data_IF_401757939978
#
_entry.id   IF_401757939978
#
_cell.length_a   1.000
_cell.length_b   1.000
_cell.length_c   1.000
_cell.angle_alpha   90.00
_cell.angle_beta   90.00
_cell.angle_gamma   90.00
#
_symmetry.space_group_name_H-M   'P 1'
#
loop_
_entity.id
_entity.type
_entity.pdbx_description
1 polymer ?
#
# COMPACT_ATOMS: atom_id res chain seq x y z
N UNK A 1 -9.94 9.37 -8.17
CA UNK A 1 -9.43 10.03 -9.42
C UNK A 1 -9.84 10.84 -9.68
N UNK A 2 -9.50 12.38 -10.10
CA UNK A 2 -10.02 13.85 -10.33
C UNK A 2 -10.40 13.85 -12.00
N UNK A 3 -9.24 13.48 -13.02
CA UNK A 3 -9.28 13.88 -13.90
C UNK A 3 -10.04 12.22 -14.96
N UNK A 4 -11.11 12.96 -15.81
CA UNK A 4 -12.14 11.89 -16.95
C UNK A 4 -10.79 11.01 -17.77
N UNK A 5 -10.21 12.09 -17.93
CA UNK A 5 -9.19 11.47 -19.06
C UNK A 5 -7.57 11.99 -18.63
N UNK A 6 -6.46 11.06 -19.42
CA UNK A 6 -5.33 11.33 -19.01
C UNK A 6 -4.99 12.53 -20.45
N UNK A 7 -4.38 13.00 -19.98
CA UNK A 7 -3.27 13.82 -21.15
C UNK A 7 -2.43 13.01 -21.40
N UNK A 8 -1.81 13.69 -22.70
CA UNK A 8 -0.62 12.67 -23.02
C UNK A 8 0.91 13.11 -22.10
N UNK A 9 0.76 14.46 -21.78
CA UNK A 9 1.65 14.38 -20.68
C UNK A 9 1.62 14.15 -19.18
N UNK A 10 0.16 13.81 -18.96
CA UNK A 10 0.19 13.12 -17.79
C UNK A 10 0.28 11.68 -17.65
N UNK A 11 -0.12 10.64 -19.19
CA UNK A 11 0.64 9.75 -19.15
C UNK A 11 2.09 9.41 -19.99
N UNK A 12 3.04 10.42 -20.02
CA UNK A 12 4.46 10.31 -20.04
C UNK A 12 4.65 10.34 -18.35
N UNK A 13 4.53 11.33 -17.74
CA UNK A 13 4.68 11.60 -16.21
C UNK A 13 4.69 9.83 -15.76
N UNK A 14 3.38 9.59 -15.61
CA UNK A 14 2.83 8.15 -15.29
C UNK A 14 3.77 7.18 -15.31
N UNK A 15 4.16 7.44 -16.58
CA UNK A 15 4.73 6.09 -17.42
C UNK A 15 6.75 6.29 -16.26
N UNK A 16 6.94 7.51 -16.58
CA UNK A 16 8.31 8.05 -15.88
C UNK A 16 8.40 7.18 -14.53
N UNK A 17 7.41 8.17 -14.06
CA UNK A 17 7.33 7.17 -12.37
C UNK A 17 6.98 6.41 -12.03
N UNK A 18 6.39 5.53 -12.95
CA UNK A 18 6.54 4.15 -12.69
C UNK A 18 7.60 2.86 -12.96
N UNK A 19 7.92 3.98 -14.46
CA UNK A 19 9.59 2.84 -14.12
C UNK A 19 10.84 3.15 -12.99
N UNK A 20 10.38 4.15 -12.54
CA UNK A 20 11.79 4.86 -11.25
C UNK A 20 11.08 3.70 -10.29
N UNK A 21 10.04 3.91 -9.91
CA UNK A 21 9.01 2.84 -9.05
C UNK A 21 9.32 1.57 -8.90
N UNK A 22 9.02 0.94 -10.54
CA UNK A 22 9.78 -0.46 -10.49
C UNK A 22 11.17 -0.65 -10.49
N UNK A 23 12.16 0.10 -10.92
CA UNK A 23 13.63 0.13 -10.67
C UNK A 23 13.50 0.41 -8.96
N UNK A 24 13.00 1.12 -8.40
CA UNK A 24 13.27 1.23 -6.61
C UNK A 24 12.91 -0.19 -6.13
N UNK A 25 11.48 -0.68 -6.65
CA UNK A 25 10.98 -1.99 -6.39
C UNK A 25 11.80 -3.10 -6.73
N UNK A 26 12.69 -3.22 -7.87
CA UNK A 26 13.93 -4.03 -8.08
C UNK A 26 15.06 -4.23 -7.28
N UNK A 27 15.38 -2.96 -6.79
CA UNK A 27 16.47 -2.99 -6.67
C UNK A 27 16.67 -2.27 -4.97
N UNK A 28 16.14 -1.29 -4.75
CA UNK A 28 16.75 -1.14 -3.54
C UNK A 28 15.33 -0.84 -2.43
N UNK A 29 14.64 -1.28 -2.79
CA UNK A 29 13.33 -1.54 -1.70
C UNK A 29 13.57 -2.79 -0.85
N UNK A 30 13.52 -1.73 0.49
CA UNK A 30 14.20 -2.98 1.70
C UNK A 30 13.01 -3.72 1.79
N UNK A 31 13.47 -5.55 2.77
CA UNK A 31 12.21 -6.67 2.30
C UNK A 31 12.54 -7.11 3.74
N UNK A 32 13.77 -6.85 4.62
CA UNK A 32 13.29 -6.85 6.02
C UNK A 32 13.51 -5.99 6.95
N UNK A 33 13.08 -6.33 8.43
CA UNK A 33 12.59 -6.37 9.63
C UNK A 33 12.86 -6.99 10.70
N UNK A 34 12.98 -6.91 12.09
CA UNK A 34 13.03 -7.60 12.86
C UNK A 34 11.89 -8.00 13.14
N UNK A 35 11.38 -9.50 13.58
CA UNK A 35 10.98 -10.46 13.22
C UNK A 35 9.53 -10.15 14.58
N UNK A 36 10.26 -10.14 15.60
CA UNK A 36 9.95 -9.68 17.20
C UNK A 36 9.08 -8.60 16.86
N UNK A 37 9.12 -7.87 15.90
CA UNK A 37 8.57 -6.27 16.21
C UNK A 37 7.68 -6.07 14.69
N UNK A 38 6.24 -6.06 15.98
CA UNK A 38 4.98 -5.90 15.16
C UNK A 38 5.14 -4.22 14.03
N UNK A 39 5.70 -3.62 15.17
CA UNK A 39 6.02 -2.20 14.28
C UNK A 39 6.32 -2.42 12.91
N UNK A 40 7.60 -2.71 12.75
CA UNK A 40 8.45 -3.21 12.00
C UNK A 40 8.17 -3.79 11.04
N UNK A 41 7.19 -5.14 11.05
CA UNK A 41 6.63 -5.27 10.25
C UNK A 41 5.80 -4.23 9.50
N UNK A 42 4.87 -3.87 10.36
CA UNK A 42 3.75 -2.95 9.69
C UNK A 42 4.39 -2.17 8.88
N UNK A 43 5.44 -1.38 9.29
CA UNK A 43 6.23 -0.45 8.04
C UNK A 43 6.93 -1.10 7.38
N UNK A 44 7.71 -1.82 6.96
CA UNK A 44 7.80 -2.39 6.10
C UNK A 44 7.00 -3.06 4.88
N UNK A 45 6.58 -4.06 5.89
CA UNK A 45 5.03 -4.73 4.98
C UNK A 45 4.24 -3.04 4.16
N UNK A 46 4.13 -2.48 4.95
CA UNK A 46 3.35 -1.15 4.54
C UNK A 46 4.03 -0.40 3.64
N UNK A 47 4.90 -0.36 3.22
CA UNK A 47 5.82 0.37 2.28
C UNK A 47 5.84 -0.73 0.95
N UNK A 48 5.99 -1.93 1.08
CA UNK A 48 5.87 -3.20 0.20
C UNK A 48 4.45 -3.04 -0.21
N UNK A 49 3.86 -2.92 0.39
CA UNK A 49 2.23 -2.64 -0.11
C UNK A 49 1.38 -1.30 -1.23
N UNK A 50 2.36 -0.43 -0.32
CA UNK A 50 2.16 0.56 -1.30
C UNK A 50 2.54 0.73 -2.71
N UNK A 51 4.04 0.64 -2.47
CA UNK A 51 4.84 0.81 -4.06
C UNK A 51 4.52 -0.83 -5.09
N UNK A 52 3.60 -1.90 -4.17
CA UNK A 52 2.64 -2.80 -5.35
C UNK A 52 1.60 -2.55 -5.59
N UNK A 53 0.61 -2.00 -4.54
CA UNK A 53 -0.87 -1.52 -5.24
C UNK A 53 -0.43 -0.14 -6.28
N UNK A 54 0.06 0.86 -5.96
CA UNK A 54 0.65 1.62 -6.64
C UNK A 54 1.52 1.04 -8.40
N UNK A 55 2.28 0.45 -8.14
CA UNK A 55 3.07 -0.25 -9.74
C UNK A 55 1.55 -1.46 -10.46
N UNK A 56 0.77 -1.93 -9.47
CA UNK A 56 -0.66 -2.71 -10.26
C UNK A 56 -1.36 -1.19 -10.81
N UNK A 57 -1.68 -0.58 -9.91
CA UNK A 57 -2.82 0.45 -10.73
C UNK A 57 -2.42 1.42 -11.88
N UNK A 58 -0.94 1.77 -11.98
CA UNK A 58 -0.13 2.30 -12.98
C UNK A 58 -0.22 1.13 -14.15
N UNK A 59 0.03 -0.28 -13.73
CA UNK A 59 0.31 -0.62 -15.13
C UNK A 59 -1.48 -1.42 -15.59
N UNK A 60 -2.43 -1.04 -14.52
CA UNK A 60 -3.83 -1.11 -14.89
C UNK A 60 -4.45 -0.13 -16.20
N UNK A 61 -3.48 1.64 -15.75
CA UNK A 61 -4.01 2.41 -16.02
C UNK A 61 -3.20 2.50 -17.85
N UNK A 62 -1.80 2.40 -17.61
CA UNK A 62 -0.92 1.88 -19.02
C UNK A 62 -1.56 1.08 -19.84
N UNK A 63 -2.37 0.07 -19.19
CA UNK A 63 -2.40 -0.93 -20.23
C UNK A 63 -1.28 -2.22 -20.86
N UNK A 64 -1.44 -2.60 -21.52
CA UNK A 64 -0.26 -3.16 -22.13
C UNK A 64 1.08 -2.41 -22.27
N UNK A 65 0.66 -1.20 -23.14
CA UNK A 65 2.10 -0.64 -22.54
C UNK A 65 2.97 -0.35 -21.38
N UNK A 66 2.34 -0.89 -20.38
CA UNK A 66 3.15 -1.19 -18.89
C UNK A 66 4.11 -2.32 -19.40
N UNK A 67 3.97 -3.00 -20.06
CA UNK A 67 4.51 -4.40 -20.67
C UNK A 67 4.78 -5.30 -19.03
N UNK A 68 3.32 -5.19 -18.53
CA UNK A 68 3.64 -5.43 -16.92
C UNK A 68 3.90 -7.51 -16.72
N UNK A 69 3.70 -7.83 -17.76
CA UNK A 69 4.53 -9.18 -18.36
C UNK A 69 5.72 -9.65 -17.79
N UNK A 70 6.46 -8.50 -18.35
CA UNK A 70 7.95 -8.79 -18.58
C UNK A 70 8.69 -8.52 -17.02
N UNK A 71 7.98 -7.66 -16.19
CA UNK A 71 8.74 -7.00 -14.78
C UNK A 71 7.85 -7.24 -13.48
N UNK A 72 6.56 -7.69 -13.55
CA UNK A 72 5.44 -8.18 -12.88
C UNK A 72 6.29 -9.35 -11.58
N UNK A 73 6.25 -10.82 -12.42
CA UNK A 73 6.71 -11.97 -12.10
C UNK A 73 8.34 -11.53 -10.95
N UNK A 74 9.28 -10.95 -11.93
CA UNK A 74 10.41 -10.48 -11.14
C UNK A 74 10.25 -9.71 -9.45
N UNK A 75 9.24 -8.73 -9.82
CA UNK A 75 8.98 -8.11 -8.24
C UNK A 75 8.41 -9.35 -7.56
N UNK A 76 7.68 -9.89 -7.84
CA UNK A 76 6.64 -11.06 -7.06
C UNK A 76 7.59 -12.00 -6.73
N UNK A 77 8.69 -12.54 -7.29
CA UNK A 77 9.66 -13.11 -7.17
C UNK A 77 10.51 -12.74 -5.55
N UNK A 78 10.75 -11.33 -5.98
CA UNK A 78 11.81 -10.73 -4.92
C UNK A 78 11.00 -10.42 -3.70
N UNK A 79 9.64 -10.59 -3.74
CA UNK A 79 9.10 -10.21 -2.34
C UNK A 79 8.37 -11.38 -1.83
N UNK A 80 8.50 -12.30 -2.21
CA UNK A 80 8.14 -13.75 -1.76
C UNK A 80 8.00 -14.19 -0.38
N UNK A 81 9.89 -13.90 -0.06
CA UNK A 81 9.96 -14.09 1.17
C UNK A 81 9.64 -13.23 2.29
N UNK A 82 8.52 -12.06 1.78
CA UNK A 82 8.24 -10.94 2.80
C UNK A 82 7.13 -10.81 3.19
N UNK A 83 6.51 -11.58 4.30
CA UNK A 83 5.54 -12.25 5.21
C UNK A 83 5.86 -11.94 6.55
N UNK A 84 4.75 -11.61 7.20
CA UNK A 84 4.69 -11.57 8.24
C UNK A 84 4.43 -12.93 8.99
N UNK A 85 4.78 -13.15 10.34
CA UNK A 85 4.59 -14.45 10.76
C UNK A 85 4.60 -14.20 12.48
N UNK A 86 3.19 -14.31 13.05
CA UNK A 86 3.62 -13.82 14.54
C UNK A 86 4.01 -14.49 15.14
N UNK A 87 5.07 -13.98 15.92
CA UNK A 87 5.47 -14.63 17.07
C UNK A 87 4.06 -15.25 18.40
N UNK A 88 4.52 -16.63 19.04
CA UNK A 88 4.25 -17.27 20.11
C UNK A 88 3.54 -16.49 21.08
N UNK A 89 4.80 -15.39 21.57
CA UNK A 89 4.16 -14.32 22.92
C UNK A 89 3.10 -13.67 22.52
N UNK A 90 2.48 -13.63 23.29
CA UNK A 90 0.86 -13.09 23.14
C UNK A 90 1.73 -11.71 23.52
N UNK A 91 1.25 -10.51 22.46
CA UNK A 91 1.42 -9.63 23.05
C UNK A 91 0.65 -8.33 24.16
N UNK A 92 1.52 -8.29 25.18
CA UNK A 92 0.36 -7.85 26.45
C UNK A 92 -0.32 -6.02 26.32
N UNK A 93 -0.25 -5.52 24.91
CA UNK A 93 -0.58 -4.24 24.77
C UNK A 93 -1.75 -4.23 23.73
N UNK A 94 -2.67 -3.58 23.94
CA UNK A 94 -3.86 -3.13 22.80
C UNK A 94 -2.99 -2.33 21.81
N UNK A 95 -2.05 -1.73 21.74
CA UNK A 95 -1.01 -0.57 20.50
C UNK A 95 -0.35 -2.19 19.56
N UNK A 96 -0.17 -2.67 20.43
CA UNK A 96 0.73 -4.54 19.75
C UNK A 96 -0.33 -5.25 19.41
N UNK A 97 -1.83 -5.33 19.43
CA UNK A 97 -2.44 -5.87 18.94
C UNK A 97 -3.00 -5.55 17.28
N UNK A 98 -3.04 -3.74 17.92
CA UNK A 98 -3.53 -3.14 16.17
C UNK A 98 -2.43 -3.29 15.39
N UNK A 99 -1.43 -2.99 15.76
CA UNK A 99 -0.16 -3.06 14.85
C UNK A 99 -0.22 -4.88 14.53
N UNK A 100 -0.34 -5.74 15.13
CA UNK A 100 -0.38 -6.93 14.45
C UNK A 100 -1.51 -7.70 13.62
N UNK A 101 -2.47 -6.70 13.61
CA UNK A 101 -3.96 -7.23 12.75
C UNK A 101 -3.40 -6.24 11.14
N UNK A 102 -3.18 -4.96 11.61
CA UNK A 102 -2.53 -4.44 9.77
C UNK A 102 -1.29 -5.18 9.22
N UNK A 103 -0.23 -5.89 10.36
CA UNK A 103 0.76 -6.65 9.37
C UNK A 103 0.53 -7.33 9.11
N UNK A 104 -0.75 -8.73 9.88
CA UNK A 104 -1.23 -9.64 9.46
C UNK A 104 -1.82 -9.20 7.90
N UNK A 105 -2.88 -8.28 7.77
CA UNK A 105 -4.00 -7.77 6.71
C UNK A 105 -3.13 -7.46 5.48
N UNK A 106 -2.02 -6.59 5.59
CA UNK A 106 -0.90 -6.41 4.76
C UNK A 106 -0.19 -7.50 3.93
N UNK A 107 0.28 -8.43 4.66
CA UNK A 107 0.62 -9.97 4.37
C UNK A 107 -0.49 -10.41 3.53
N UNK A 108 -2.09 -10.64 3.89
CA UNK A 108 -2.63 -11.18 3.20
C UNK A 108 -3.31 -9.95 1.88
N UNK A 109 -2.97 -9.10 1.67
CA UNK A 109 -3.01 -8.39 0.97
C UNK A 109 -2.19 -8.37 -0.44
N UNK A 110 -0.85 -9.04 -0.20
CA UNK A 110 0.40 -9.51 -0.62
C UNK A 110 0.32 -10.51 -1.26
N UNK A 111 -0.04 -11.60 -0.61
CA UNK A 111 -1.18 -12.63 -1.74
C UNK A 111 -2.26 -12.05 -2.66
N UNK A 112 -2.95 -11.49 -2.75
CA UNK A 112 -3.54 -11.33 -3.63
C UNK A 112 -2.45 -10.91 -5.00
N UNK A 113 -1.69 -9.41 -4.93
CA UNK A 113 -0.83 -9.95 -5.96
C UNK A 113 0.17 -10.06 -6.23
N UNK A 114 0.74 -11.35 -5.26
CA UNK A 114 1.45 -12.46 -5.98
C UNK A 114 0.32 -13.05 -6.80
N UNK A 115 -0.79 -13.63 -7.03
CA UNK A 115 -1.59 -13.94 -7.84
C UNK A 115 -1.78 -13.46 -8.99
N UNK A 116 -1.44 -12.14 -9.48
CA UNK A 116 -1.56 -11.56 -10.53
C UNK A 116 -2.81 -10.21 -9.72
N UNK A 117 -3.82 -10.33 -8.49
CA UNK A 117 -4.90 -9.68 -8.58
C UNK A 117 -4.61 -8.82 -7.63
N UNK A 118 -5.94 -7.78 -7.25
CA UNK A 118 -5.49 -6.99 -6.39
C UNK A 118 -7.04 -7.11 -5.50
N UNK A 119 -6.35 -6.54 -4.08
CA UNK A 119 -7.23 -6.84 -3.09
C UNK A 119 -8.39 -6.24 -3.17
N UNK A 120 -9.82 -6.69 -2.31
CA UNK A 120 -11.09 -5.91 -1.97
C UNK A 120 -10.84 -4.33 -2.00
N UNK A 121 -11.04 -3.39 -2.68
CA UNK A 121 -11.12 -2.18 -2.15
C UNK A 121 -11.22 -1.80 -1.12
N UNK A 122 -12.26 -2.43 -0.31
CA UNK A 122 -12.46 -2.07 1.04
C UNK A 122 -11.02 -2.12 1.77
N UNK A 123 -10.40 -3.36 1.63
CA UNK A 123 -9.00 -3.88 2.35
C UNK A 123 -7.95 -2.97 1.80
N UNK A 124 -7.82 -2.34 0.66
CA UNK A 124 -7.04 -1.38 0.06
C UNK A 124 -6.97 -0.15 0.84
N UNK A 125 -8.16 0.41 0.90
CA UNK A 125 -8.69 1.58 1.23
C UNK A 125 -8.24 1.38 3.45
N UNK A 126 -9.04 0.56 3.36
CA UNK A 126 -8.53 0.37 5.39
C UNK A 126 -6.92 0.22 5.74
N UNK A 127 -6.18 -0.64 4.61
CA UNK A 127 -4.95 -0.26 5.14
C UNK A 127 -4.39 0.54 4.74
N UNK A 128 -4.51 1.64 3.72
CA UNK A 128 -4.10 3.08 3.73
C UNK A 128 -4.21 3.96 4.48
N UNK A 129 -5.81 3.88 4.87
CA UNK A 129 -6.37 4.54 6.28
C UNK A 129 -5.46 3.93 7.81
N UNK A 130 -4.77 2.55 7.76
CA UNK A 130 -3.98 2.49 8.93
C UNK A 130 -2.97 2.18 9.19
N UNK A 131 -2.11 2.66 7.95
CA UNK A 131 -1.06 3.11 7.72
C UNK A 131 -0.59 4.57 7.94
N UNK A 132 -1.61 5.28 7.54
CA UNK A 132 -1.42 6.98 7.08
C UNK A 132 -2.24 7.63 8.08
N UNK A 133 -3.36 7.17 8.70
CA UNK A 133 -4.05 7.89 9.47
C UNK A 133 -4.12 7.70 10.81
N UNK A 134 -3.88 6.30 11.37
CA UNK A 134 -3.67 5.59 13.29
C UNK A 134 -2.28 6.32 13.23
N UNK A 135 -1.92 7.33 14.53
CA UNK A 135 -1.24 7.29 15.16
C UNK A 135 -0.47 5.95 15.93
N UNK A 136 0.89 6.02 15.12
CA UNK A 136 1.77 4.97 15.34
C UNK A 136 2.67 5.58 16.07
N UNK A 137 3.65 5.18 17.23
CA UNK A 137 4.63 6.34 18.13
C UNK A 137 5.84 5.98 16.99
N UNK A 138 6.31 7.11 16.66
CA UNK A 138 7.96 6.85 15.64
C UNK A 138 7.43 5.88 14.39
N UNK A 139 6.55 5.69 13.98
CA UNK A 139 6.15 5.08 12.58
C UNK A 139 6.85 6.37 11.55
N UNK A 140 7.19 6.05 10.33
CA UNK A 140 7.37 6.85 9.46
C UNK A 140 6.33 7.53 8.77
N UNK A 141 5.50 6.60 8.62
CA UNK A 141 3.88 7.11 8.15
C UNK A 141 3.14 8.51 8.62
N UNK A 142 3.80 8.95 10.07
CA UNK A 142 3.33 10.14 10.32
C UNK A 142 4.43 11.37 10.25
N UNK A 143 5.28 11.32 9.25
CA UNK A 143 6.18 12.38 8.60
C UNK A 143 4.97 12.90 7.79
N UNK A 144 5.36 14.30 7.78
CA UNK A 144 4.78 15.10 6.91
C UNK A 144 4.57 15.23 5.72
N UNK A 145 5.59 14.68 4.90
CA UNK A 145 5.18 13.83 3.18
C UNK A 145 3.91 12.88 3.45
N UNK A 146 3.35 12.98 3.72
CA UNK A 146 2.26 11.54 4.14
C UNK A 146 0.88 12.30 4.34
N UNK A 147 1.04 13.58 4.25
CA UNK A 147 -0.19 14.52 5.06
C UNK A 147 -1.25 14.81 3.98
N UNK A 148 -0.87 14.86 2.57
CA UNK A 148 -1.42 14.80 0.96
C UNK A 148 -2.28 13.40 1.41
N UNK A 149 -2.06 12.43 2.10
CA UNK A 149 -2.60 11.27 1.69
C UNK A 149 -3.92 11.32 3.18
N UNK A 150 -3.39 11.71 4.44
CA UNK A 150 -4.13 12.30 5.27
C UNK A 150 -5.69 13.06 5.06
N UNK A 151 -5.22 14.36 3.97
CA UNK A 151 -6.11 15.18 3.77
C UNK A 151 -6.61 13.90 2.81
N UNK A 152 -6.41 13.80 2.04
CA UNK A 152 -7.51 12.91 0.83
C UNK A 152 -8.43 12.20 1.70
N UNK A 153 -7.95 10.94 2.51
CA UNK A 153 -8.55 10.26 3.09
C UNK A 153 -10.22 11.41 3.87
N UNK A 154 -9.40 12.38 4.57
CA UNK A 154 -10.55 13.40 5.60
C UNK A 154 -11.44 13.92 4.57
N UNK A 155 -11.46 14.10 2.78
CA UNK A 155 -12.23 14.88 1.69
C UNK A 155 -12.75 13.43 1.48
N UNK A 156 -12.56 12.13 1.21
CA UNK A 156 -12.92 10.83 1.10
C UNK A 156 -14.40 10.89 1.71
N UNK A 157 -13.94 10.93 3.09
CA UNK A 157 -14.58 10.51 4.39
C UNK A 157 -16.08 11.21 4.48
N UNK A 158 -15.95 13.16 4.26
CA UNK A 158 -16.68 13.74 4.74
C UNK A 158 -17.52 13.62 3.25
N UNK A 159 -17.47 13.61 1.75
CA UNK A 159 -17.91 13.33 0.79
C UNK A 159 -19.14 12.44 1.28
N UNK A 160 -18.43 11.40 1.34
CA UNK A 160 -19.06 9.47 1.92
C UNK A 160 -19.97 10.15 2.95
N UNK A 161 -20.18 10.84 3.79
CA UNK A 161 -21.04 11.34 5.17
C UNK A 161 -22.25 12.10 4.64
N UNK A 162 -21.89 13.42 3.54
CA UNK A 162 -22.49 14.08 3.14
C UNK A 162 -23.83 13.27 2.16
N UNK A 163 -22.63 11.98 0.98
CA UNK A 163 -23.94 11.16 0.55
C UNK A 163 -25.14 10.42 1.19
N UNK A 164 -24.55 10.04 2.39
CA UNK A 164 -25.17 9.43 3.55
C UNK A 164 -26.16 10.17 4.02
N UNK A 165 -26.07 11.04 3.98
CA UNK A 165 -27.10 12.32 5.01
C UNK A 165 -27.77 12.45 4.08
N UNK A 166 -27.71 12.56 2.60
CA UNK A 166 -28.78 13.03 1.54
C UNK A 166 -29.77 12.17 0.90
N UNK A 167 -28.94 10.94 1.16
CA UNK A 167 -30.09 9.14 1.45
C UNK A 167 -31.03 9.19 2.22
N UNK A 168 -31.03 9.83 3.11
CA UNK A 168 -32.39 9.85 4.20
C UNK A 168 -33.28 10.95 4.10
#
# INVERSE_FOLDING_TARGET
>A
MKKSSLSLEDFENLLFQAERLCGYAMGKMSLSYRANQAMCARETLGVVFLVIDTLYCAAKILGDRSMKELWWPRIMRRIEGVKYIPSAVVPSLTKCIRNLDVARTLSAALEYYRRGERPPPRMVIGLKEALFCEKCPSSKFNQEKWDLWREDVRSWRRHIQLMLAESK
#
